data_IF_407029022752
#
_entry.id   IF_407029022752
#
_cell.length_a   1.000
_cell.length_b   1.000
_cell.length_c   1.000
_cell.angle_alpha   90.00
_cell.angle_beta   90.00
_cell.angle_gamma   90.00
#
_symmetry.space_group_name_H-M   'P 1'
#
loop_
_entity.id
_entity.type
_entity.pdbx_description
1 polymer ?
#
# COMPACT_ATOMS: atom_id res chain seq x y z
N UNK A 1 18.46 -9.40 -8.08
CA UNK A 1 18.42 -8.53 -6.80
C UNK A 1 17.34 -9.56 -6.25
N UNK A 2 17.21 -9.89 -4.75
CA UNK A 2 16.39 -10.49 -4.13
C UNK A 2 15.16 -9.35 -3.43
N UNK A 3 14.20 -9.09 -3.68
CA UNK A 3 13.31 -8.71 -3.26
C UNK A 3 13.02 -8.89 -1.85
N UNK A 4 12.72 -8.03 -0.57
CA UNK A 4 12.42 -8.33 0.60
C UNK A 4 11.27 -7.68 1.56
N UNK A 5 9.95 -7.82 1.70
CA UNK A 5 8.92 -7.79 1.97
C UNK A 5 9.23 -6.54 3.27
N UNK A 6 10.48 -7.13 4.12
CA UNK A 6 10.83 -6.21 5.40
C UNK A 6 10.92 -5.06 4.86
N UNK A 7 11.59 -4.74 3.59
CA UNK A 7 11.76 -2.96 3.27
C UNK A 7 10.89 -2.70 2.91
N UNK A 8 9.25 -3.54 2.29
CA UNK A 8 8.05 -2.91 2.28
C UNK A 8 7.37 -1.72 3.29
N UNK A 9 7.15 -3.20 4.31
CA UNK A 9 6.88 -3.06 5.88
C UNK A 9 7.65 -2.02 6.65
N UNK A 10 9.11 -1.65 6.44
CA UNK A 10 9.68 -0.57 7.49
C UNK A 10 9.05 1.27 6.57
N UNK A 11 8.74 0.75 5.99
CA UNK A 11 8.61 2.23 4.79
C UNK A 11 6.82 2.27 5.37
N UNK A 12 6.18 1.55 5.39
CA UNK A 12 4.66 1.24 5.58
C UNK A 12 4.88 1.90 7.44
N UNK A 13 5.69 1.34 7.91
CA UNK A 13 5.89 1.71 9.45
C UNK A 13 6.53 3.15 9.80
N UNK A 14 7.39 4.10 9.06
CA UNK A 14 7.24 4.77 9.12
C UNK A 14 6.30 6.44 8.45
N UNK A 15 5.55 5.70 7.89
CA UNK A 15 4.16 6.41 7.76
C UNK A 15 3.28 6.28 8.95
N UNK A 16 3.33 5.73 9.71
CA UNK A 16 2.31 5.93 10.99
C UNK A 16 1.82 6.74 11.14
N UNK A 17 0.77 7.65 11.80
CA UNK A 17 -0.14 9.35 12.14
C UNK A 17 0.01 9.91 10.67
N UNK A 18 0.68 9.28 9.72
CA UNK A 18 0.26 10.75 8.62
C UNK A 18 -1.34 10.80 8.34
N UNK A 19 -1.92 12.12 8.42
CA UNK A 19 -3.07 12.50 7.84
C UNK A 19 -3.23 13.05 6.87
N UNK A 20 -4.34 12.76 6.18
CA UNK A 20 -4.79 12.99 4.54
C UNK A 20 -5.06 14.74 5.56
N UNK A 21 -5.07 15.91 3.87
CA UNK A 21 -4.86 17.24 3.73
C UNK A 21 -6.15 17.47 3.57
N UNK A 22 -6.67 18.71 3.66
CA UNK A 22 -7.52 19.83 3.17
C UNK A 22 -7.53 20.37 2.24
N UNK A 23 -6.47 20.70 1.99
CA UNK A 23 -5.69 20.62 0.66
C UNK A 23 -4.49 20.25 0.06
N UNK A 24 -4.22 20.64 -1.62
CA UNK A 24 -2.47 20.09 -1.97
C UNK A 24 -1.48 20.95 -1.27
N UNK A 25 -1.58 21.18 0.11
CA UNK A 25 -0.12 21.70 0.57
C UNK A 25 0.14 20.66 2.00
N UNK A 26 1.22 21.17 2.03
CA UNK A 26 2.26 20.23 3.63
C UNK A 26 1.92 18.96 3.40
N UNK A 27 1.65 18.00 2.18
CA UNK A 27 1.61 16.92 1.75
C UNK A 27 2.95 16.33 2.65
N UNK A 28 4.14 16.84 2.34
CA UNK A 28 5.59 16.02 3.57
C UNK A 28 4.76 15.91 4.83
N UNK A 29 4.64 16.95 5.54
CA UNK A 29 4.16 17.26 7.19
C UNK A 29 2.96 15.85 7.28
N UNK A 30 3.40 14.98 8.60
CA UNK A 30 2.22 13.94 8.95
C UNK A 30 1.00 14.60 9.12
N UNK A 31 1.06 15.91 9.86
CA UNK A 31 -0.11 16.62 10.48
C UNK A 31 -0.60 17.68 10.45
N UNK A 32 0.03 18.45 9.89
CA UNK A 32 0.32 19.65 9.10
C UNK A 32 -1.15 19.86 8.08
N UNK A 33 -1.78 20.87 8.06
CA UNK A 33 -2.90 21.07 7.22
C UNK A 33 -3.49 19.68 6.97
N UNK A 34 -4.28 19.01 8.40
CA UNK A 34 -5.40 17.56 8.44
C UNK A 34 -6.35 17.98 7.81
N UNK A 35 -6.79 17.27 7.39
CA UNK A 35 -8.40 17.59 6.57
C UNK A 35 -9.40 15.82 6.30
N UNK A 36 -9.90 16.51 5.81
CA UNK A 36 -10.59 15.06 4.80
C UNK A 36 -10.79 15.11 3.58
N UNK A 37 -10.01 15.49 2.74
CA UNK A 37 -10.21 16.19 0.98
C UNK A 37 -9.10 14.93 0.50
N UNK A 38 -8.64 13.64 0.90
CA UNK A 38 -7.78 13.05 -0.04
C UNK A 38 -6.43 12.93 -0.57
N UNK A 39 -5.93 14.61 -0.05
CA UNK A 39 -4.82 14.63 -0.84
C UNK A 39 -3.82 14.46 0.72
N UNK A 40 -2.93 13.38 -0.58
CA UNK A 40 -1.83 12.92 0.17
C UNK A 40 -0.66 13.08 -0.92
N UNK A 41 0.41 13.00 0.16
CA UNK A 41 2.21 12.74 -1.16
C UNK A 41 2.08 11.59 -1.38
N UNK A 42 1.15 10.48 -1.01
CA UNK A 42 1.15 9.55 -1.90
C UNK A 42 0.87 9.19 -3.00
N UNK A 43 -0.79 9.42 -3.51
CA UNK A 43 -0.96 10.07 -4.49
C UNK A 43 -0.47 11.39 -5.16
N UNK A 44 0.66 12.51 -5.09
CA UNK A 44 0.86 13.47 -6.04
C UNK A 44 2.23 12.60 -6.25
N UNK A 45 3.20 11.63 -5.47
CA UNK A 45 4.24 11.04 -6.01
C UNK A 45 3.86 10.06 -7.27
N UNK A 46 3.04 8.94 -6.73
CA UNK A 46 2.73 8.10 -7.71
C UNK A 46 2.04 8.95 -9.17
N UNK A 47 1.49 10.18 -9.16
CA UNK A 47 0.69 10.99 -9.70
C UNK A 47 2.06 11.78 -11.03
N UNK A 48 3.33 11.97 -10.45
CA UNK A 48 4.38 12.08 -11.15
C UNK A 48 4.92 11.50 -11.81
N UNK A 49 4.89 10.42 -11.23
CA UNK A 49 5.28 9.12 -12.04
C UNK A 49 4.44 8.98 -13.18
N UNK A 50 3.35 9.09 -13.32
CA UNK A 50 2.11 8.69 -13.83
C UNK A 50 2.22 6.69 -13.24
N UNK A 51 1.95 6.91 -12.58
CA UNK A 51 1.43 5.15 -12.20
C UNK A 51 0.21 4.69 -12.45
N UNK A 52 -0.82 5.72 -12.65
CA UNK A 52 -2.29 4.95 -12.80
C UNK A 52 -2.76 6.13 -14.20
N UNK A 53 -3.61 5.23 -14.71
CA UNK A 53 -4.45 6.18 -15.98
C UNK A 53 -5.30 7.08 -15.71
N UNK A 54 -4.58 8.34 -15.01
CA UNK A 54 -4.58 9.25 -14.60
C UNK A 54 -4.49 9.92 -12.87
N UNK A 55 -4.73 10.98 -12.94
CA UNK A 55 -4.29 12.18 -11.55
C UNK A 55 -5.41 11.40 -10.61
N UNK A 56 -4.87 10.85 -9.17
CA UNK A 56 -5.70 10.32 -8.24
C UNK A 56 -5.68 11.11 -6.70
N UNK A 57 -4.62 12.31 -6.60
CA UNK A 57 -4.28 12.92 -5.78
C UNK A 57 -5.83 13.93 -5.04
N UNK A 58 -6.40 13.44 -4.04
CA UNK A 58 -7.95 14.24 -3.75
C UNK A 58 -9.07 12.48 -3.88
N UNK A 59 -8.61 11.39 -4.34
CA UNK A 59 -9.22 10.40 -4.34
C UNK A 59 -8.75 9.38 -3.02
N UNK A 60 -9.63 8.61 -2.76
CA UNK A 60 -9.69 7.29 -1.85
C UNK A 60 -8.23 6.80 -2.34
N UNK A 61 -7.60 6.83 -1.24
CA UNK A 61 -6.05 6.46 -1.18
C UNK A 61 -5.43 5.48 -0.26
N UNK A 62 -6.28 4.36 -0.05
CA UNK A 62 -6.15 2.88 0.79
C UNK A 62 -5.39 2.21 -0.03
N UNK A 63 -5.45 1.52 -1.44
CA UNK A 63 -4.56 1.24 -2.60
C UNK A 63 -3.22 2.14 -3.32
N UNK A 64 -3.44 3.26 -3.01
CA UNK A 64 -2.25 3.84 -3.15
C UNK A 64 -1.19 4.35 -2.03
N UNK A 65 -1.40 3.72 -1.10
CA UNK A 65 -0.73 3.97 -0.30
C UNK A 65 -0.11 2.76 -0.36
N UNK A 66 -0.64 1.66 -0.50
CA UNK A 66 0.60 0.83 -0.42
C UNK A 66 1.38 0.23 -1.80
N UNK A 67 0.33 0.43 -2.98
CA UNK A 67 1.32 1.07 -4.02
C UNK A 67 2.64 1.92 -3.85
N UNK A 68 2.58 3.33 -2.89
CA UNK A 68 3.68 4.15 -2.89
C UNK A 68 4.94 3.10 -2.23
N UNK A 69 4.22 2.57 -1.30
CA UNK A 69 5.37 2.01 -0.11
C UNK A 69 6.19 0.73 -1.39
N UNK A 70 5.56 0.27 -2.11
CA UNK A 70 6.27 -0.73 -2.98
C UNK A 70 7.32 0.12 -3.44
N UNK A 71 6.61 1.49 -4.50
CA UNK A 71 7.47 2.32 -5.17
C UNK A 71 9.00 2.97 -4.15
N UNK A 72 8.13 3.33 -3.00
CA UNK A 72 9.27 3.75 -2.38
C UNK A 72 10.76 2.69 -1.79
N UNK A 73 10.10 1.58 -1.83
CA UNK A 73 11.24 0.81 -1.53
C UNK A 73 11.57 0.20 -2.49
N UNK A 74 11.78 0.35 -3.71
CA UNK A 74 12.30 -0.65 -5.01
C UNK A 74 11.95 0.12 -6.43
N UNK A 75 11.54 1.24 -6.37
CA UNK A 75 11.34 2.15 -7.29
C UNK A 75 10.06 1.81 -8.11
N UNK A 76 9.57 2.72 -9.75
CA UNK A 76 8.53 1.95 -10.40
C UNK A 76 8.69 0.32 -11.07
N UNK A 77 9.39 0.38 -11.66
CA UNK A 77 9.73 -0.74 -12.52
C UNK A 77 9.69 -2.13 -11.86
N UNK A 78 10.43 -2.24 -10.72
CA UNK A 78 10.19 -3.11 -9.65
C UNK A 78 8.83 -3.22 -9.02
N UNK A 79 8.09 -2.03 -8.49
CA UNK A 79 7.13 -2.26 -7.81
C UNK A 79 5.75 -2.80 -8.60
N UNK A 80 5.66 -2.67 -9.79
CA UNK A 80 4.80 -2.90 -11.11
C UNK A 80 5.27 -4.50 -10.87
N UNK A 81 6.40 -4.89 -11.28
CA UNK A 81 6.51 -6.11 -11.12
C UNK A 81 6.24 -7.07 -10.35
N UNK A 82 6.80 -6.78 -9.16
CA UNK A 82 6.29 -7.11 -7.76
C UNK A 82 4.55 -7.55 -7.15
N UNK A 83 4.01 -6.12 -8.05
CA UNK A 83 2.41 -5.92 -7.31
C UNK A 83 1.70 -6.56 -8.82
N UNK A 84 1.79 -6.80 -10.22
CA UNK A 84 1.47 -7.08 -11.38
C UNK A 84 0.83 -5.91 -12.00
N UNK A 85 1.17 -5.45 -12.15
CA UNK A 85 0.63 -3.50 -12.11
C UNK A 85 0.79 -3.12 -13.53
N UNK A 86 0.05 -3.03 -14.24
CA UNK A 86 0.55 -1.88 -15.70
C UNK A 86 0.26 -0.72 -15.17
N UNK A 87 1.53 0.11 -16.24
CA UNK A 87 1.61 1.40 -15.96
C UNK A 87 0.52 2.20 -17.14
N UNK A 88 -0.24 3.03 -16.40
CA UNK A 88 -0.41 4.04 -17.53
C UNK A 88 -1.08 3.44 -18.37
N UNK A 89 -2.19 2.68 -17.62
CA UNK A 89 -2.95 1.39 -18.49
C UNK A 89 -4.37 1.79 -18.59
N UNK A 90 -5.21 2.03 -19.15
CA UNK A 90 -6.85 1.83 -19.52
C UNK A 90 -7.86 1.89 -18.40
N UNK A 91 -6.77 0.44 -17.82
CA UNK A 91 -7.80 -0.56 -16.86
C UNK A 91 -6.66 -0.46 -15.48
N UNK A 92 -5.40 0.56 -15.19
CA UNK A 92 -4.96 0.46 -14.22
C UNK A 92 -5.66 1.98 -13.23
N UNK A 93 -6.05 1.07 -12.61
CA UNK A 93 -7.32 2.28 -11.25
C UNK A 93 -6.78 2.06 -10.10
N UNK A 94 -6.51 3.33 -9.22
CA UNK A 94 -5.68 3.46 -8.13
C UNK A 94 -6.93 2.74 -6.83
N UNK A 95 -7.49 1.56 -6.69
CA UNK A 95 -8.29 1.02 -6.11
C UNK A 95 -8.00 -0.75 -5.98
N UNK A 96 -8.27 -0.71 -4.62
CA UNK A 96 -8.27 -2.52 -4.21
C UNK A 96 -8.71 -3.07 -5.21
N UNK A 97 -9.65 -2.75 -5.80
CA UNK A 97 -10.69 -3.81 -6.91
C UNK A 97 -9.24 -4.26 -7.41
N UNK A 98 -8.89 -2.96 -8.12
CA UNK A 98 -7.41 -3.34 -9.43
C UNK A 98 -6.72 -4.04 -8.70
N UNK A 99 -5.87 -3.99 -8.09
CA UNK A 99 -5.15 -4.66 -7.42
C UNK A 99 -5.21 -6.23 -6.65
N UNK A 100 -6.49 -6.61 -6.69
CA UNK A 100 -6.30 -7.51 -6.00
C UNK A 100 -6.75 -8.38 -6.91
N UNK A 101 -7.68 -8.03 -8.36
CA UNK A 101 -7.86 -8.60 -10.04
C UNK A 101 -6.56 -8.82 -10.48
N UNK A 102 -5.22 -7.97 -10.55
CA UNK A 102 -4.05 -8.12 -10.54
C UNK A 102 -3.77 -9.69 -10.17
N UNK A 103 -3.27 -9.30 -9.02
CA UNK A 103 -3.08 -10.77 -8.38
C UNK A 103 -3.86 -12.02 -8.59
N UNK A 104 -5.19 -11.88 -8.87
CA UNK A 104 -6.08 -12.74 -9.18
C UNK A 104 -5.48 -13.52 -10.44
N UNK A 105 -5.80 -12.57 -11.36
CA UNK A 105 -5.26 -12.57 -12.50
C UNK A 105 -4.34 -13.24 -12.79
N UNK A 106 -3.09 -13.61 -12.34
CA UNK A 106 -1.38 -14.20 -12.11
C UNK A 106 -1.69 -15.59 -10.99
N UNK A 107 -2.68 -15.82 -10.23
CA UNK A 107 -2.80 -17.04 -9.20
C UNK A 107 -2.10 -16.82 -8.17
N UNK A 108 -1.85 -15.35 -7.67
CA UNK A 108 -1.33 -14.82 -6.58
C UNK A 108 -1.88 -14.64 -5.73
N UNK A 109 -3.42 -14.77 -5.60
CA UNK A 109 -4.25 -14.28 -4.42
C UNK A 109 -4.50 -15.59 -3.32
N UNK A 110 -4.25 -15.47 -2.65
CA UNK A 110 -3.83 -16.52 -1.06
C UNK A 110 -5.20 -16.29 -0.17
N UNK A 111 -5.74 -17.72 0.44
CA UNK A 111 -6.52 -17.61 1.38
C UNK A 111 -5.60 -17.38 3.31
N UNK A 112 -4.58 -17.62 3.12
CA UNK A 112 -3.83 -17.52 4.13
C UNK A 112 -2.52 -16.43 3.95
N UNK A 113 -2.36 -15.63 4.74
CA UNK A 113 -1.54 -14.64 5.07
C UNK A 113 -0.11 -14.62 5.21
N UNK A 114 1.00 -13.38 4.69
CA UNK A 114 2.04 -13.58 5.04
C UNK A 114 2.54 -12.46 5.08
N UNK A 115 3.44 -11.59 5.59
CA UNK A 115 3.94 -10.35 6.13
C UNK A 115 4.39 -9.80 4.31
N UNK A 116 3.87 -8.76 4.22
CA UNK A 116 4.37 -8.49 2.94
C UNK A 116 3.11 -8.48 1.71
N UNK A 117 2.47 -9.41 1.85
CA UNK A 117 0.95 -9.45 1.49
C UNK A 117 0.22 -8.28 1.58
N UNK A 118 -0.26 -8.16 0.47
CA UNK A 118 -1.42 -6.75 0.19
C UNK A 118 -2.91 -7.33 1.01
N UNK A 119 -3.42 -7.30 1.91
CA UNK A 119 -4.82 -7.63 2.52
C UNK A 119 -6.19 -6.88 1.39
N UNK A 120 -7.24 -7.49 0.98
CA UNK A 120 -8.48 -6.94 0.89
C UNK A 120 -9.24 -7.60 1.58
N UNK A 121 -10.28 -6.34 1.62
CA UNK A 121 -11.80 -6.40 2.52
C UNK A 121 -12.79 -6.66 1.66
N UNK A 122 -13.76 -7.24 2.05
CA UNK A 122 -15.27 -6.71 0.97
C UNK A 122 -16.00 -5.57 2.21
N UNK A 123 -16.94 -5.05 0.86
CA UNK A 123 -17.80 -4.13 1.70
C UNK A 123 -18.75 -4.89 2.65
N UNK A 124 -19.41 -4.04 3.90
CA UNK A 124 -19.71 -4.90 4.76
C UNK A 124 -20.65 -5.52 4.65
N UNK A 125 -21.38 -4.92 3.83
CA UNK A 125 -23.17 -5.51 3.18
C UNK A 125 -23.06 -6.65 1.82
N UNK A 126 -22.02 -6.80 1.54
CA UNK A 126 -21.34 -7.56 0.37
C UNK A 126 -20.40 -8.46 0.48
N UNK A 127 -20.38 -9.08 1.59
CA UNK A 127 -19.27 -10.29 1.85
C UNK A 127 -19.28 -11.58 0.90
N UNK A 128 -18.10 -11.85 0.08
CA UNK A 128 -18.02 -12.67 -0.78
C UNK A 128 -18.38 -11.87 -2.22
N UNK A 129 -18.93 -11.26 -1.79
CA UNK A 129 -19.41 -10.13 -3.74
C UNK A 129 -17.90 -9.84 -4.65
N UNK A 130 -18.41 -9.61 -6.09
CA UNK A 130 -17.15 -9.04 -6.81
C UNK A 130 -16.22 -7.85 -6.30
N UNK A 131 -17.40 -7.03 -5.59
CA UNK A 131 -15.82 -5.82 -5.12
C UNK A 131 -15.34 -5.98 -4.01
N UNK A 132 -13.97 -5.16 -3.60
CA UNK A 132 -13.42 -5.11 -2.34
C UNK A 132 -13.53 -3.44 -2.14
N UNK A 133 -13.60 -2.96 -0.56
CA UNK A 133 -14.31 -1.96 0.01
C UNK A 133 -12.83 -1.07 0.15
N UNK A 134 -12.07 -2.03 0.30
CA UNK A 134 -10.37 -1.83 1.46
C UNK A 134 -9.15 -2.67 1.40
N UNK A 135 -8.07 -2.09 1.57
CA UNK A 135 -7.08 -2.52 1.89
C UNK A 135 -5.94 -2.39 2.59
N UNK A 136 -4.93 -3.04 2.64
CA UNK A 136 -3.48 -2.42 3.69
C UNK A 136 -2.31 -3.69 3.15
N UNK A 137 -0.92 -3.15 3.87
CA UNK A 137 0.00 -4.24 4.02
C UNK A 137 0.19 -4.90 5.00
N UNK A 138 0.01 -5.92 5.05
CA UNK A 138 0.23 -7.22 6.26
C UNK A 138 1.44 -7.43 6.54
N UNK A 139 2.13 -6.48 8.16
CA UNK A 139 3.44 -6.65 8.85
C UNK A 139 3.65 -7.79 9.51
N UNK A 140 2.69 -8.54 10.09
CA UNK A 140 3.00 -9.54 11.20
C UNK A 140 1.68 -10.58 10.86
N UNK A 141 1.71 -11.54 11.50
CA UNK A 141 0.75 -13.19 11.14
C UNK A 141 1.08 -14.00 12.61
N UNK A 142 -0.08 -14.16 13.90
CA UNK A 142 0.25 -15.01 14.36
C UNK A 142 -0.56 -15.64 14.01
N UNK A 143 -0.85 -16.90 14.71
CA UNK A 143 -1.64 -18.16 14.92
C UNK A 143 -3.20 -17.84 15.21
N UNK A 144 -3.40 -16.26 15.26
CA UNK A 144 -4.86 -15.82 15.72
C UNK A 144 -5.01 -14.74 14.35
N UNK A 145 -4.09 -13.71 14.79
CA UNK A 145 -4.25 -12.69 13.89
C UNK A 145 -3.85 -12.39 12.90
N UNK A 146 -4.22 -11.67 12.13
CA UNK A 146 -3.06 -10.82 11.21
C UNK A 146 -2.96 -9.60 11.14
N UNK A 147 -1.69 -8.77 11.35
CA UNK A 147 -1.53 -7.61 11.59
C UNK A 147 -1.07 -6.70 10.51
N UNK A 148 -2.13 -5.20 10.30
CA UNK A 148 -1.90 -4.30 9.14
C UNK A 148 -1.60 -3.23 8.99
N UNK A 149 -0.72 -2.61 8.02
CA UNK A 149 -0.64 -1.21 8.34
C UNK A 149 -1.56 -0.50 7.02
N UNK A 150 -2.72 0.48 7.33
CA UNK A 150 -3.40 0.57 6.60
C UNK A 150 -3.12 2.07 6.52
N UNK A 151 -3.14 2.19 4.47
CA UNK A 151 -3.77 3.72 4.57
C UNK A 151 -5.56 4.50 4.39
N UNK A 152 -5.79 5.43 4.49
CA UNK A 152 -7.15 5.92 4.36
C UNK A 152 -8.15 5.33 5.42
N UNK A 153 -7.44 5.11 6.80
CA UNK A 153 -7.97 4.34 7.61
C UNK A 153 -7.59 5.25 9.14
N UNK A 154 -8.61 4.79 10.11
CA UNK A 154 -8.63 5.54 11.61
C UNK A 154 -8.50 4.24 12.63
N UNK A 155 -7.94 4.49 13.83
CA UNK A 155 -7.87 3.82 14.93
C UNK A 155 -8.61 3.03 15.59
N UNK A 156 -9.92 3.61 14.81
CA UNK A 156 -11.24 2.69 15.20
C UNK A 156 -11.36 0.73 14.99
N UNK A 157 -11.71 0.35 15.72
CA UNK A 157 -11.71 -1.10 15.27
C UNK A 157 -12.28 -1.80 14.09
N UNK A 158 -12.26 -2.23 13.85
CA UNK A 158 -12.54 -3.04 12.52
C UNK A 158 -11.99 -2.36 10.90
N UNK A 159 -12.85 -2.85 9.65
CA UNK A 159 -12.42 -1.85 8.73
C UNK A 159 -13.11 -0.64 8.52
N UNK A 160 -12.30 0.38 8.25
CA UNK A 160 -12.45 1.51 8.49
C UNK A 160 -12.17 1.98 6.91
N UNK A 161 -12.92 2.45 6.20
CA UNK A 161 -12.69 2.79 4.90
C UNK A 161 -12.90 4.12 5.03
N UNK A 162 -11.95 5.42 4.01
CA UNK A 162 -11.97 6.67 4.01
C UNK A 162 -11.84 6.99 5.31
N UNK A 163 -10.80 6.62 6.73
CA UNK A 163 -10.56 7.10 7.91
C UNK A 163 -9.75 8.40 7.97
N UNK A 164 -8.92 8.73 6.74
CA UNK A 164 -8.20 9.78 6.65
C UNK A 164 -6.72 9.84 7.07
N UNK A 165 -6.00 8.42 7.77
CA UNK A 165 -4.90 8.26 8.38
C UNK A 165 -4.25 6.87 8.11
N UNK A 166 -3.11 7.00 8.06
CA UNK A 166 -2.15 5.73 8.62
C UNK A 166 -2.36 4.81 9.90
N UNK A 167 -2.41 4.03 9.73
CA UNK A 167 -2.63 2.97 11.21
C UNK A 167 -2.53 1.73 11.27
N UNK A 168 -1.95 1.10 12.15
CA UNK A 168 -2.21 -0.07 12.46
C UNK A 168 -3.14 -0.56 13.11
N UNK A 169 -3.35 -2.14 12.54
CA UNK A 169 -4.63 -2.60 12.78
C UNK A 169 -4.27 -3.72 12.85
N UNK A 170 -5.45 -4.70 13.27
CA UNK A 170 -5.31 -6.64 13.90
C UNK A 170 -6.58 -6.80 13.58
N UNK A 171 -6.72 -8.10 12.70
CA UNK A 171 -7.89 -9.26 12.27
C UNK A 171 -7.63 -10.09 12.74
N UNK A 172 -8.99 -10.96 13.31
CA UNK A 172 -9.06 -12.08 13.86
C UNK A 172 -8.56 -12.86 12.08
N UNK A 173 -7.82 -14.34 12.14
CA UNK A 173 -7.64 -15.05 10.79
C UNK A 173 -9.09 -15.17 9.85
N UNK A 174 -10.11 -15.83 11.64
CA UNK A 174 -11.48 -16.12 10.86
C UNK A 174 -12.04 -14.83 10.33
N UNK A 175 -11.73 -13.72 10.29
CA UNK A 175 -12.97 -11.85 10.24
C UNK A 175 -13.37 -12.64 8.92
N UNK A 176 -14.44 -12.41 8.82
CA UNK A 176 -15.67 -12.47 7.34
C UNK A 176 -15.74 -11.75 6.60
N UNK A 177 -14.97 -10.57 6.84
CA UNK A 177 -14.48 -9.56 5.78
C UNK A 177 -13.51 -9.37 4.99
N UNK A 178 -12.68 -10.12 5.32
CA UNK A 178 -10.87 -11.18 4.59
C UNK A 178 -11.56 -11.52 3.29
N UNK A 179 -11.09 -10.59 1.88
CA UNK A 179 -11.54 -10.99 0.69
C UNK A 179 -10.12 -11.75 0.17
N UNK A 180 -9.02 -12.20 1.06
CA UNK A 180 -7.64 -12.60 0.39
C UNK A 180 -6.42 -11.69 0.23
N UNK A 181 -5.52 -12.46 0.09
CA UNK A 181 -4.40 -11.83 -0.01
C UNK A 181 -3.56 -11.60 -1.09
N UNK A 182 -3.20 -10.72 -1.30
CA UNK A 182 -2.08 -10.44 -2.73
C UNK A 182 -1.05 -10.61 -2.55
N UNK A 183 -0.16 -11.52 -2.77
CA UNK A 183 1.27 -12.11 -2.65
C UNK A 183 1.75 -11.42 -3.67
N UNK A 184 2.90 -10.79 -3.40
CA UNK A 184 3.82 -9.90 -4.53
C UNK A 184 4.49 -10.66 -4.87
N UNK A 185 5.16 -10.81 -6.07
CA UNK A 185 6.09 -11.51 -6.71
C UNK A 185 7.79 -11.60 -6.06
N UNK A 186 7.79 -12.18 -5.17
CA UNK A 186 9.35 -11.72 -4.43
C UNK A 186 10.49 -11.95 -4.69
N UNK A 187 10.21 -13.38 -5.75
CA UNK A 187 11.27 -14.09 -6.63
C UNK A 187 11.82 -14.82 -6.17
N UNK A 188 11.20 -15.36 -4.85
CA UNK A 188 11.79 -17.04 -4.20
C UNK A 188 10.57 -16.88 -4.43
N UNK A 189 9.79 -18.44 -4.31
CA UNK A 189 9.33 -19.46 -3.78
C UNK A 189 9.41 -19.45 -2.71
N UNK A 190 7.78 -19.56 -1.62
CA UNK A 190 7.77 -18.95 -0.19
C UNK A 190 8.50 -20.32 0.43
N UNK A 191 9.94 -19.91 0.66
CA UNK A 191 10.44 -20.82 2.05
C UNK A 191 10.21 -19.62 3.34
N UNK A 192 9.88 -20.32 4.14
CA UNK A 192 9.23 -19.98 5.52
C UNK A 192 10.21 -18.55 6.00
N UNK A 193 9.94 -17.20 5.70
CA UNK A 193 10.38 -15.99 6.43
C UNK A 193 10.33 -16.25 7.85
N UNK A 194 10.79 -16.16 8.87
CA UNK A 194 10.86 -16.09 10.09
C UNK A 194 10.09 -14.68 10.25
N UNK A 195 9.36 -14.73 11.66
CA UNK A 195 9.00 -13.63 12.00
C UNK A 195 9.34 -12.71 12.82
N UNK A 196 9.34 -11.21 12.23
CA UNK A 196 10.16 -9.94 12.34
C UNK A 196 10.46 -10.03 13.74
N UNK A 197 11.83 -9.66 14.63
CA UNK A 197 11.75 -9.41 16.18
C UNK A 197 11.27 -7.76 15.96
N UNK A 198 10.77 -7.08 16.98
CA UNK A 198 10.38 -5.74 17.41
C UNK A 198 11.26 -4.78 17.92
N UNK A 199 12.57 -5.60 17.83
CA UNK A 199 13.98 -4.91 18.77
C UNK A 199 14.97 -4.16 17.52
N UNK A 200 14.44 -3.36 16.46
CA UNK A 200 15.36 -2.87 15.44
C UNK A 200 15.26 -1.62 14.89
N UNK A 201 15.13 -0.50 16.34
CA UNK A 201 15.18 0.47 15.93
C UNK A 201 16.33 1.73 15.74
N UNK A 202 16.31 2.60 14.42
CA UNK A 202 16.99 3.23 13.84
C UNK A 202 17.78 2.92 12.58
N UNK A 203 17.06 3.42 11.52
CA UNK A 203 17.71 3.64 10.37
C UNK A 203 17.21 4.61 9.49
N UNK A 204 18.40 5.36 9.20
CA UNK A 204 17.76 6.69 8.75
C UNK A 204 17.23 6.84 7.47
N UNK A 205 16.24 7.98 6.54
CA UNK A 205 15.46 8.04 5.85
C UNK A 205 16.29 8.15 4.79
N UNK A 206 17.02 7.33 3.76
CA UNK A 206 17.14 7.80 2.40
C UNK A 206 16.56 7.86 1.62
N UNK A 207 15.99 9.18 1.45
CA UNK A 207 15.35 9.99 0.40
C UNK A 207 16.42 9.80 -0.95
N UNK A 208 15.36 8.68 -1.73
CA UNK A 208 15.84 8.70 -3.00
C UNK A 208 15.48 9.83 -3.80
N UNK A 209 16.85 10.52 -4.03
CA UNK A 209 16.61 11.83 -4.76
C UNK A 209 16.43 11.38 -6.07
N UNK A 210 15.26 12.05 -6.96
CA UNK A 210 14.67 11.56 -8.19
C UNK A 210 16.43 12.34 -9.13
N UNK A 211 16.67 11.63 -9.56
CA UNK A 211 17.95 12.68 -10.57
C UNK A 211 17.35 13.16 -11.53
N UNK A 212 16.94 14.60 -11.70
CA UNK A 212 16.71 15.59 -12.31
C UNK A 212 18.00 15.54 -13.21
N UNK A 213 17.26 14.34 -14.43
CA UNK A 213 18.52 14.73 -16.08
C UNK A 213 18.26 16.13 -15.86
N UNK A 214 19.05 16.94 -16.19
CA UNK A 214 19.14 18.47 -16.96
C UNK A 214 19.61 17.66 -18.31
N UNK A 215 18.53 17.80 -19.01
CA UNK A 215 18.64 18.03 -20.84
C UNK A 215 19.05 19.40 -20.81
N UNK A 216 20.41 19.81 -20.89
CA UNK A 216 20.92 21.38 -21.11
C UNK A 216 20.59 21.12 -23.01
N UNK A 217 20.01 21.93 -23.31
CA UNK A 217 19.56 22.46 -24.90
C UNK A 217 20.94 22.99 -25.29
N UNK A 218 21.50 22.37 -26.26
CA UNK A 218 23.11 22.55 -26.60
C UNK A 218 22.37 23.22 -28.42
N UNK A 219 23.11 24.82 -28.43
CA UNK A 219 22.59 25.62 -29.55
C UNK A 219 23.35 25.04 -30.87
#
# INVERSE_FOLDING_TARGET
MSYDANKVIQIAEAEIGYLEKKTNAKLDDKTANAGNKNYTKYARDLDALGFYNGRKNGFAWCDIFVDWCFVQAYGLEAALKLTNQPLGKANCGAGCRYSRNYYKKVKRLFDAPQPGDQIFFWPKDAIGGPAVAHTGLVYRVDGTYVYTIEGNTSGANGVVANGGGVCKKKYRLTYNRIAGYGRPDWGVEAADAPAADPAATNARHILVKANSVNLRAGD
#
